data_IF_773131801178
#
_entry.id   IF_773131801178
#
_cell.length_a   1.000
_cell.length_b   1.000
_cell.length_c   1.000
_cell.angle_alpha   90.00
_cell.angle_beta   90.00
_cell.angle_gamma   90.00
#
_symmetry.space_group_name_H-M   'P 1'
#
loop_
_entity.id
_entity.type
_entity.pdbx_description
1 polymer ?
#
# COMPACT_ATOMS: atom_id res chain seq x y z
N UNK A 1 -0.91 18.46 -14.04
CA UNK A 1 -0.71 20.01 -14.79
C UNK A 1 0.85 20.58 -13.90
N UNK A 2 1.40 20.78 -14.38
CA UNK A 2 2.35 21.84 -13.71
C UNK A 2 1.96 22.96 -12.60
N UNK A 3 1.88 23.26 -11.46
CA UNK A 3 1.95 24.20 -10.39
C UNK A 3 1.79 25.63 -10.82
N UNK A 4 2.55 26.19 -11.99
CA UNK A 4 2.34 27.43 -12.45
C UNK A 4 1.30 27.52 -13.44
N UNK A 5 0.46 26.39 -13.97
CA UNK A 5 -0.04 26.65 -14.72
C UNK A 5 -1.46 26.69 -13.94
N UNK A 6 -1.21 26.14 -12.91
CA UNK A 6 -2.65 26.15 -11.85
C UNK A 6 -3.05 27.45 -11.39
N UNK A 7 -1.73 27.75 -11.27
CA UNK A 7 -1.87 29.06 -10.26
C UNK A 7 -2.42 30.20 -11.45
N UNK A 8 -1.78 30.25 -12.96
CA UNK A 8 -2.03 31.10 -13.76
C UNK A 8 -3.63 31.08 -13.68
N UNK A 9 -4.43 29.74 -13.88
CA UNK A 9 -5.46 29.32 -14.23
C UNK A 9 -6.26 30.30 -13.13
N UNK A 10 -6.40 30.01 -11.92
CA UNK A 10 -6.47 30.64 -11.02
C UNK A 10 -6.40 32.16 -10.63
N UNK A 11 -5.48 32.88 -11.16
CA UNK A 11 -5.24 33.96 -10.92
C UNK A 11 -6.14 35.01 -12.27
N UNK A 12 -5.91 34.16 -13.44
CA UNK A 12 -6.69 34.72 -14.54
C UNK A 12 -8.09 34.75 -14.20
N UNK A 13 -8.66 33.59 -13.93
CA UNK A 13 -10.59 33.67 -13.39
C UNK A 13 -10.66 34.46 -12.12
N UNK A 14 -9.67 34.81 -11.56
CA UNK A 14 -10.05 35.09 -10.20
C UNK A 14 -10.28 36.96 -10.44
N UNK A 15 -9.23 37.51 -11.92
CA UNK A 15 -9.28 38.97 -12.14
C UNK A 15 -10.47 38.63 -13.07
N UNK A 16 -10.97 38.09 -13.66
CA UNK A 16 -11.89 38.14 -14.49
C UNK A 16 -13.29 38.18 -13.94
N UNK A 17 -13.45 37.82 -12.68
CA UNK A 17 -14.23 37.54 -11.90
C UNK A 17 -14.76 39.29 -11.10
N UNK A 18 -13.67 39.67 -11.25
CA UNK A 18 -13.66 41.18 -10.33
C UNK A 18 -13.92 42.31 -11.50
N UNK A 19 -13.10 42.07 -12.74
CA UNK A 19 -13.45 42.90 -13.83
C UNK A 19 -14.87 42.92 -14.52
N UNK A 20 -15.51 41.77 -14.39
CA UNK A 20 -16.90 41.54 -14.91
C UNK A 20 -17.84 41.15 -14.37
N UNK A 21 -17.78 41.17 -12.56
CA UNK A 21 -18.34 41.07 -11.52
C UNK A 21 -19.40 39.95 -12.14
N UNK A 22 -18.85 38.85 -12.99
CA UNK A 22 -19.40 37.62 -13.14
C UNK A 22 -19.57 36.53 -12.08
N UNK A 23 -20.27 35.70 -11.31
CA UNK A 23 -20.29 34.57 -11.10
C UNK A 23 -19.49 34.00 -11.37
N UNK A 24 -18.72 33.62 -10.22
CA UNK A 24 -17.38 32.05 -10.45
C UNK A 24 -17.47 31.01 -11.45
N UNK A 25 -18.73 30.72 -10.56
CA UNK A 25 -19.94 29.40 -11.07
C UNK A 25 -19.99 29.25 -12.52
N UNK A 26 -20.15 30.59 -12.94
CA UNK A 26 -20.69 30.60 -14.79
C UNK A 26 -18.95 31.12 -15.91
N UNK A 27 -17.81 31.20 -14.92
CA UNK A 27 -16.88 31.25 -15.89
C UNK A 27 -15.92 29.97 -15.97
N UNK A 28 -16.14 28.92 -14.05
CA UNK A 28 -16.16 27.67 -14.57
C UNK A 28 -16.90 26.78 -15.20
N UNK A 29 -17.97 27.26 -15.57
CA UNK A 29 -18.57 26.63 -16.64
C UNK A 29 -17.97 26.56 -17.77
N UNK A 30 -17.75 28.18 -18.52
CA UNK A 30 -17.15 28.08 -19.54
C UNK A 30 -16.00 27.69 -19.71
N UNK A 31 -15.17 27.80 -18.63
CA UNK A 31 -13.95 27.41 -18.89
C UNK A 31 -14.03 25.51 -19.02
N UNK A 32 -14.66 24.84 -18.53
CA UNK A 32 -14.97 23.58 -18.42
C UNK A 32 -14.04 22.87 -17.37
N UNK A 33 -14.14 23.36 -16.07
CA UNK A 33 -13.36 23.02 -15.07
C UNK A 33 -14.55 23.00 -13.72
N UNK A 34 -14.32 21.93 -13.28
CA UNK A 34 -15.09 21.31 -12.26
C UNK A 34 -14.68 22.46 -11.12
N UNK A 35 -16.00 23.03 -10.23
CA UNK A 35 -15.77 23.60 -8.91
C UNK A 35 -15.02 22.70 -7.78
N UNK A 36 -14.85 21.29 -7.31
CA UNK A 36 -13.89 21.08 -6.67
C UNK A 36 -12.72 21.16 -6.95
N UNK A 37 -12.21 21.23 -8.26
CA UNK A 37 -10.73 20.96 -8.92
C UNK A 37 -10.37 22.75 -8.59
N UNK A 38 -11.24 23.64 -9.16
CA UNK A 38 -10.77 25.00 -8.75
C UNK A 38 -10.69 25.29 -7.82
N UNK A 39 -11.21 25.02 -6.41
CA UNK A 39 -11.41 25.29 -5.24
C UNK A 39 -9.91 24.30 -4.60
N UNK A 40 -9.94 23.49 -4.83
CA UNK A 40 -8.55 22.91 -4.48
C UNK A 40 -7.00 23.41 -5.24
N UNK A 41 -7.20 23.70 -6.39
CA UNK A 41 -5.97 24.56 -6.87
C UNK A 41 -6.02 25.61 -6.14
N UNK A 42 -6.99 26.46 -6.08
CA UNK A 42 -6.92 27.98 -5.24
C UNK A 42 -6.36 27.63 -3.68
N UNK A 43 -6.70 26.88 -2.73
CA UNK A 43 -6.05 26.40 -1.66
C UNK A 43 -4.44 26.09 -1.79
N UNK A 44 -4.42 25.49 -2.47
CA UNK A 44 -2.79 25.01 -3.25
C UNK A 44 -1.60 26.16 -3.84
N UNK A 45 -2.83 27.15 -4.34
CA UNK A 45 -1.99 28.49 -4.77
C UNK A 45 -0.72 28.89 -4.37
N UNK A 46 0.22 28.68 -5.16
CA UNK A 46 1.95 28.68 -4.79
C UNK A 46 2.65 27.67 -4.14
N UNK A 47 2.27 26.48 -3.83
CA UNK A 47 2.38 25.45 -3.43
C UNK A 47 3.27 24.30 -4.66
N UNK A 48 4.07 24.34 -4.96
CA UNK A 48 4.43 22.99 -5.15
C UNK A 48 4.02 22.21 -5.46
N UNK A 49 4.12 21.37 -6.56
CA UNK A 49 3.50 19.77 -6.67
C UNK A 49 4.55 19.25 -5.79
N UNK A 50 4.48 18.69 -4.73
CA UNK A 50 5.06 17.49 -3.50
C UNK A 50 4.95 16.58 -4.26
N UNK A 51 5.63 15.92 -5.04
CA UNK A 51 5.17 14.03 -5.30
C UNK A 51 5.75 13.89 -3.91
N UNK A 52 4.61 12.77 -2.90
CA UNK A 52 4.53 12.07 -2.26
C UNK A 52 5.77 11.24 -2.79
N UNK A 53 6.79 11.35 -2.74
CA UNK A 53 8.22 10.58 -2.70
C UNK A 53 7.53 8.94 -2.02
N UNK A 54 8.42 8.47 -3.55
CA UNK A 54 8.48 7.00 -2.68
C UNK A 54 9.20 7.11 -1.09
N UNK A 55 8.58 7.20 -0.13
CA UNK A 55 8.69 7.00 1.20
C UNK A 55 9.07 5.66 1.02
N UNK A 56 10.68 5.19 1.05
CA UNK A 56 11.05 3.98 0.95
C UNK A 56 10.32 3.12 2.24
N UNK A 57 9.54 1.95 2.48
CA UNK A 57 8.90 1.45 3.03
C UNK A 57 9.82 0.70 3.70
N UNK A 58 10.57 1.47 4.90
CA UNK A 58 11.92 1.06 5.69
C UNK A 58 11.16 0.01 6.69
N UNK A 59 10.47 -1.35 6.78
CA UNK A 59 10.17 -2.27 7.55
C UNK A 59 10.32 -3.49 6.90
N UNK A 60 11.29 -3.54 6.13
CA UNK A 60 12.02 -5.06 6.13
C UNK A 60 12.15 -5.70 7.34
N UNK A 61 11.90 -7.00 7.38
CA UNK A 61 11.84 -7.55 8.24
C UNK A 61 13.18 -8.15 8.64
N UNK A 62 13.77 -8.51 9.76
CA UNK A 62 15.45 -8.54 9.75
C UNK A 62 15.51 -10.28 9.13
N UNK A 63 16.32 -10.56 8.62
CA UNK A 63 17.09 -11.75 8.68
C UNK A 63 16.81 -12.98 9.79
N UNK A 64 17.22 -12.08 11.20
CA UNK A 64 16.92 -12.79 12.19
C UNK A 64 15.25 -13.04 12.33
N UNK A 65 14.57 -11.96 12.40
CA UNK A 65 13.27 -11.55 12.71
C UNK A 65 12.96 -13.03 11.73
N UNK A 66 13.25 -13.02 10.68
CA UNK A 66 12.23 -13.96 9.47
C UNK A 66 12.97 -15.67 10.23
N UNK A 67 14.30 -15.36 10.72
CA UNK A 67 14.53 -17.18 11.41
C UNK A 67 14.02 -17.48 12.39
N UNK A 68 13.71 -16.31 13.51
CA UNK A 68 12.94 -16.38 14.49
C UNK A 68 11.71 -16.83 14.08
N UNK A 69 10.38 -16.61 13.30
CA UNK A 69 9.21 -16.95 12.72
C UNK A 69 9.34 -18.27 12.34
N UNK A 70 10.44 -18.94 11.77
CA UNK A 70 10.70 -19.99 11.19
C UNK A 70 10.47 -21.00 12.59
N UNK A 71 11.35 -20.94 13.47
CA UNK A 71 11.81 -21.67 14.16
C UNK A 71 10.65 -21.59 15.61
N UNK A 72 10.11 -20.61 15.58
CA UNK A 72 8.86 -20.17 16.84
C UNK A 72 7.84 -21.39 16.12
N UNK A 73 7.36 -21.00 14.89
CA UNK A 73 6.65 -22.71 13.95
C UNK A 73 6.83 -23.92 13.98
N UNK A 74 8.21 -23.88 13.68
CA UNK A 74 8.73 -25.31 13.93
C UNK A 74 7.78 -26.06 15.50
N UNK A 75 8.05 -25.16 16.64
CA UNK A 75 7.82 -25.52 17.78
C UNK A 75 6.02 -25.92 18.26
N UNK A 76 5.17 -24.93 17.17
CA UNK A 76 4.37 -24.22 17.59
C UNK A 76 3.37 -24.85 15.94
N UNK A 77 3.62 -26.16 15.79
CA UNK A 77 2.83 -26.16 14.38
C UNK A 77 1.68 -26.36 14.31
N UNK A 78 1.23 -26.69 14.95
CA UNK A 78 0.10 -26.82 15.38
C UNK A 78 -1.38 -25.60 14.77
N UNK A 79 -0.18 -24.39 15.22
CA UNK A 79 -1.03 -23.30 15.41
C UNK A 79 -1.56 -22.62 14.04
N UNK A 80 -2.59 -22.17 13.42
CA UNK A 80 -2.36 -21.28 12.58
C UNK A 80 -1.52 -19.52 12.28
N UNK A 81 -0.98 -19.81 11.35
CA UNK A 81 0.14 -18.27 10.98
C UNK A 81 -0.78 -17.14 11.79
N UNK A 82 -2.18 -17.08 11.88
CA UNK A 82 -2.32 -15.95 12.54
C UNK A 82 -2.27 -15.63 14.03
N UNK A 83 -2.59 -17.01 14.54
CA UNK A 83 -2.25 -17.49 15.86
C UNK A 83 -0.50 -17.03 16.69
N UNK A 84 -0.12 -17.53 15.92
CA UNK A 84 1.29 -17.80 15.61
C UNK A 84 2.04 -16.18 15.40
N UNK A 85 1.17 -14.80 15.13
CA UNK A 85 1.65 -13.70 14.74
C UNK A 85 1.40 -13.22 16.32
N UNK A 86 0.18 -13.73 16.85
CA UNK A 86 0.08 -12.98 18.47
C UNK A 86 0.84 -13.43 19.15
N UNK A 87 0.98 -14.59 19.06
CA UNK A 87 2.17 -15.44 19.96
C UNK A 87 3.64 -15.39 20.23
N UNK A 88 3.99 -14.62 19.28
CA UNK A 88 5.12 -14.27 19.05
C UNK A 88 5.56 -12.57 19.49
N UNK A 89 4.23 -12.06 19.38
CA UNK A 89 3.84 -10.44 19.70
C UNK A 89 4.07 -10.80 21.23
N UNK A 90 2.92 -11.24 22.39
CA UNK A 90 2.97 -11.23 23.24
C UNK A 90 4.52 -11.94 23.57
N UNK A 91 5.23 -13.03 23.73
CA UNK A 91 6.08 -13.42 24.17
C UNK A 91 7.75 -12.85 23.09
N UNK A 92 7.29 -11.16 23.04
CA UNK A 92 8.39 -10.91 22.31
C UNK A 92 9.63 -10.76 21.67
N UNK A 93 9.11 -11.92 20.45
CA UNK A 93 10.18 -12.54 19.56
C UNK A 93 9.93 -11.70 18.28
N UNK A 94 9.03 -11.45 17.88
CA UNK A 94 8.78 -10.91 16.46
C UNK A 94 7.99 -10.41 16.41
N UNK A 95 8.16 -8.56 15.72
CA UNK A 95 6.45 -7.71 15.46
C UNK A 95 6.50 -7.71 14.13
N UNK A 96 5.51 -8.75 13.52
CA UNK A 96 5.07 -7.93 12.39
C UNK A 96 3.99 -8.85 12.13
N UNK A 97 3.46 -8.59 10.51
CA UNK A 97 1.95 -8.45 10.67
C UNK A 97 1.26 -9.89 9.78
N UNK A 98 0.50 -10.39 10.27
CA UNK A 98 -0.16 -11.97 9.98
C UNK A 98 -0.19 -12.34 8.61
N UNK A 99 -0.09 -11.02 7.56
CA UNK A 99 0.39 -11.44 6.45
C UNK A 99 1.66 -11.56 5.92
N UNK A 100 2.85 -11.01 6.56
CA UNK A 100 3.92 -10.83 6.75
C UNK A 100 4.56 -12.40 7.44
N UNK A 101 3.86 -12.86 8.26
CA UNK A 101 4.44 -14.53 8.97
C UNK A 101 3.83 -15.46 8.01
N UNK A 102 2.80 -14.91 6.81
CA UNK A 102 2.03 -15.97 6.07
C UNK A 102 3.28 -16.04 4.58
N UNK A 103 3.82 -14.72 4.42
CA UNK A 103 4.45 -14.80 3.66
C UNK A 103 5.88 -15.70 3.68
N UNK A 104 6.35 -15.40 5.01
CA UNK A 104 7.47 -15.97 5.87
C UNK A 104 7.36 -17.70 5.60
N UNK A 105 6.39 -18.65 6.22
CA UNK A 105 5.96 -19.68 6.08
C UNK A 105 5.79 -20.24 4.83
N UNK A 106 5.19 -19.36 3.78
CA UNK A 106 4.88 -19.74 2.36
C UNK A 106 5.93 -19.43 1.34
N UNK A 107 7.16 -19.58 2.51
CA UNK A 107 8.45 -19.13 1.47
C UNK A 107 8.42 -17.91 0.72
N UNK A 108 7.31 -16.85 0.00
CA UNK A 108 7.07 -15.66 -0.70
C UNK A 108 7.83 -14.54 0.16
N UNK A 109 8.36 -14.70 0.83
CA UNK A 109 9.09 -13.57 1.47
C UNK A 109 10.28 -13.39 1.08
N UNK A 110 10.92 -11.97 0.60
CA UNK A 110 11.91 -11.46 -0.38
C UNK A 110 12.53 -10.66 0.21
N UNK A 111 14.10 -10.98 1.04
CA UNK A 111 14.90 -10.00 1.40
C UNK A 111 16.36 -10.09 0.61
N UNK A 112 15.87 -9.38 -0.84
CA UNK A 112 17.64 -9.27 -1.11
C UNK A 112 17.51 -7.80 -2.11
N UNK A 113 17.78 -6.90 -1.57
CA UNK A 113 18.19 -5.45 -2.13
C UNK A 113 19.38 -5.89 -2.15
N UNK A 114 20.08 -6.39 -3.62
CA UNK A 114 20.74 -6.50 -4.47
C UNK A 114 22.20 -5.20 -3.74
N UNK A 115 23.23 -5.72 -3.31
CA UNK A 115 24.34 -5.25 -3.46
C UNK A 115 25.74 -6.13 -3.41
N UNK A 116 26.19 -7.52 -2.69
CA UNK A 116 27.18 -7.99 -1.90
C UNK A 116 27.85 -8.53 -2.97
N UNK A 117 27.25 -9.10 -4.06
CA UNK A 117 27.75 -10.30 -5.15
C UNK A 117 28.01 -9.75 -6.16
N UNK A 118 27.22 -8.23 -6.54
CA UNK A 118 27.91 -8.26 -7.73
C UNK A 118 29.34 -7.03 -7.79
N UNK A 119 29.63 -6.90 -6.63
CA UNK A 119 31.23 -6.05 -6.17
C UNK A 119 32.29 -6.74 -6.50
N UNK A 120 32.47 -8.43 -6.49
CA UNK A 120 33.54 -8.92 -6.71
C UNK A 120 33.83 -9.71 -8.17
N UNK A 121 32.77 -9.92 -8.89
CA UNK A 121 32.52 -10.26 -10.30
C UNK A 121 32.40 -9.40 -10.83
N UNK A 122 33.12 -8.26 -11.70
CA UNK A 122 32.27 -7.06 -12.89
C UNK A 122 31.99 -7.78 -13.97
N UNK A 123 30.52 -8.18 -13.94
CA UNK A 123 30.19 -8.59 -15.66
C UNK A 123 28.81 -8.26 -15.52
N UNK A 124 28.23 -7.37 -16.44
CA UNK A 124 26.56 -7.17 -16.63
C UNK A 124 25.76 -8.18 -16.70
N UNK A 125 24.61 -7.34 -15.88
CA UNK A 125 23.17 -7.60 -15.90
C UNK A 125 23.01 -8.34 -16.79
N UNK A 126 22.18 -9.48 -16.88
CA UNK A 126 20.77 -9.41 -17.77
C UNK A 126 20.16 -10.37 -16.52
N UNK A 127 18.71 -10.00 -16.32
CA UNK A 127 17.68 -10.50 -15.39
C UNK A 127 17.55 -11.31 -16.15
N UNK A 128 17.40 -13.03 -15.61
CA UNK A 128 16.39 -13.35 -15.98
C UNK A 128 15.19 -13.74 -14.89
N UNK A 129 14.18 -13.85 -15.91
CA UNK A 129 12.95 -14.13 -15.79
C UNK A 129 13.28 -15.79 -15.19
N UNK A 130 12.78 -16.47 -14.22
CA UNK A 130 12.55 -17.56 -13.37
C UNK A 130 10.78 -17.74 -13.07
N UNK A 131 10.07 -18.32 -14.09
CA UNK A 131 8.97 -18.79 -13.55
C UNK A 131 8.84 -20.29 -12.87
N UNK A 132 8.49 -20.28 -11.82
CA UNK A 132 8.46 -21.62 -11.62
C UNK A 132 6.73 -22.34 -11.79
N UNK A 133 7.02 -22.82 -12.55
CA UNK A 133 5.65 -23.94 -13.25
C UNK A 133 6.21 -25.01 -12.23
N UNK A 134 5.44 -25.24 -11.50
CA UNK A 134 5.03 -27.09 -10.53
C UNK A 134 6.23 -27.37 -9.05
N UNK A 135 5.35 -27.30 -8.58
CA UNK A 135 5.41 -27.95 -7.22
C UNK A 135 4.13 -27.62 -6.73
N UNK A 136 2.95 -28.34 -6.76
CA UNK A 136 1.59 -28.37 -6.41
C UNK A 136 1.69 -29.31 -5.16
N UNK A 137 2.19 -29.06 -4.06
CA UNK A 137 2.23 -29.35 -2.43
C UNK A 137 0.43 -28.89 -2.17
N UNK A 138 -0.24 -29.49 -2.62
CA UNK A 138 -1.73 -29.21 -1.73
C UNK A 138 -1.51 -29.25 -0.28
N UNK A 139 -1.49 -28.59 0.48
CA UNK A 139 -1.07 -28.31 1.98
C UNK A 139 -2.97 -27.81 2.01
N UNK A 140 -3.85 -28.88 2.62
CA UNK A 140 -4.99 -28.81 2.67
C UNK A 140 -4.81 -27.95 4.41
N UNK A 141 -5.40 -26.75 4.29
CA UNK A 141 -5.44 -25.61 5.45
C UNK A 141 -6.55 -25.91 5.77
N UNK A 142 -6.92 -26.27 6.82
CA UNK A 142 -7.84 -26.71 7.61
C UNK A 142 -8.77 -25.78 7.99
N UNK A 143 -9.42 -24.89 7.20
CA UNK A 143 -10.16 -23.76 8.03
C UNK A 143 -11.26 -24.04 8.66
N UNK A 144 -11.63 -24.15 10.09
CA UNK A 144 -12.29 -24.40 11.01
C UNK A 144 -13.38 -23.77 10.34
N UNK A 145 -14.47 -24.40 9.53
CA UNK A 145 -16.03 -23.48 9.75
C UNK A 145 -16.20 -22.32 10.96
N UNK A 146 -15.99 -21.47 10.54
CA UNK A 146 -16.70 -20.47 11.44
C UNK A 146 -18.62 -20.46 10.82
N UNK A 147 -18.73 -20.96 11.40
CA UNK A 147 -20.54 -20.70 11.14
C UNK A 147 -20.78 -19.96 12.40
N UNK A 148 -20.79 -18.41 11.82
CA UNK A 148 -21.27 -17.08 12.16
C UNK A 148 -22.85 -16.89 11.86
N UNK A 149 -23.95 -17.51 11.98
CA UNK A 149 -25.41 -17.30 11.69
C UNK A 149 -25.19 -15.99 12.58
N UNK A 150 -25.33 -14.81 11.50
CA UNK A 150 -25.67 -13.69 11.76
C UNK A 150 -27.19 -13.63 12.09
N UNK A 151 -28.12 -13.70 12.48
CA UNK A 151 -29.30 -13.31 12.34
C UNK A 151 -29.83 -11.84 11.52
N UNK A 152 -30.23 -11.61 10.15
CA UNK A 152 -30.38 -11.36 9.70
C UNK A 152 -32.06 -11.06 9.94
N UNK A 153 -32.49 -10.12 10.60
CA UNK A 153 -33.82 -9.58 10.85
C UNK A 153 -33.95 -8.34 10.25
N UNK A 154 -35.00 -8.49 8.93
CA UNK A 154 -35.13 -7.32 7.87
C UNK A 154 -36.14 -6.76 8.73
N UNK A 155 -36.15 -5.03 7.58
CA UNK A 155 -36.70 -4.18 8.07
C UNK A 155 -37.98 -4.62 8.05
N UNK A 156 -39.32 -3.32 8.52
CA UNK A 156 -40.39 -2.86 7.73
C UNK A 156 -40.13 -1.45 8.59
N UNK A 157 -40.69 -0.48 7.28
CA UNK A 157 -40.74 0.94 7.56
C UNK A 157 -42.48 0.47 7.41
N UNK A 158 -43.30 1.08 7.94
CA UNK A 158 -44.52 1.98 7.78
C UNK A 158 -44.87 3.56 9.25
#
# INVERSE_FOLDING_TARGET
>A
MPHDTRDAVVDYLTDWAEKTELPMAKLLKWAEISKPRFYEWRQRHGNANEHNGKVPRDHWLEPAERNAILDFHAKNSLNGYRRLTFMMLDQDIAAASPATVYRVLKGRWAPESVELEALEKGHRFRSAARSPRALAHRHHVYQHRRNFLLPVHGARRV
#
